data_IF_733371741676
#
_entry.id   IF_733371741676
#
_cell.length_a   1.000
_cell.length_b   1.000
_cell.length_c   1.000
_cell.angle_alpha   90.00
_cell.angle_beta   90.00
_cell.angle_gamma   90.00
#
_symmetry.space_group_name_H-M   'P 1'
#
loop_
_entity.id
_entity.type
_entity.pdbx_description
1 polymer ?
#
# COMPACT_ATOMS: atom_id res chain seq x y z
N UNK A 1 1.08 2.41 -18.86
CA UNK A 1 0.06 2.29 -18.12
C UNK A 1 0.15 3.20 -17.21
N UNK A 2 -1.27 4.22 -17.20
CA UNK A 2 -1.52 5.20 -16.14
C UNK A 2 -2.50 4.73 -15.20
N UNK A 3 -2.54 4.75 -13.89
CA UNK A 3 -3.88 4.02 -12.53
C UNK A 3 -3.87 5.05 -11.49
N UNK A 4 -5.11 5.39 -11.70
CA UNK A 4 -5.61 6.44 -11.09
C UNK A 4 -6.52 5.44 -9.79
N UNK A 5 -5.57 5.67 -8.55
CA UNK A 5 -6.04 4.91 -7.26
C UNK A 5 -6.49 6.22 -6.75
N UNK A 6 -7.73 5.62 -6.40
CA UNK A 6 -8.99 6.37 -5.12
C UNK A 6 -8.75 5.15 -3.93
N UNK A 7 -8.46 6.16 -2.97
CA UNK A 7 -8.52 5.29 -1.48
C UNK A 7 -10.01 6.69 -1.12
N UNK A 8 -10.82 5.55 -1.01
CA UNK A 8 -12.11 5.91 -0.73
C UNK A 8 -12.62 5.58 1.06
N UNK A 9 -10.65 4.67 1.40
CA UNK A 9 -11.55 4.70 3.04
C UNK A 9 -11.84 6.21 3.77
N UNK A 10 -12.17 5.99 5.03
CA UNK A 10 -12.24 6.71 5.94
C UNK A 10 -11.87 7.23 7.35
N UNK A 11 -11.89 7.82 8.23
CA UNK A 11 -11.48 7.58 9.45
C UNK A 11 -12.46 6.05 10.36
N UNK A 12 -11.59 5.48 10.44
CA UNK A 12 -11.75 4.09 11.04
C UNK A 12 -11.06 3.79 11.71
N UNK A 13 -11.15 2.16 12.31
CA UNK A 13 -10.40 1.35 13.46
C UNK A 13 -9.11 1.07 12.16
N UNK A 14 -7.95 1.94 13.00
CA UNK A 14 -6.65 1.10 12.38
C UNK A 14 -6.28 2.70 11.46
N UNK A 15 -7.29 4.00 10.95
CA UNK A 15 -6.52 5.32 10.85
C UNK A 15 -5.48 5.82 11.47
N UNK A 16 -5.10 5.13 13.03
CA UNK A 16 -3.85 5.92 13.48
C UNK A 16 -2.71 6.08 13.22
N UNK A 17 -2.54 7.04 12.78
CA UNK A 17 -0.77 7.46 12.07
C UNK A 17 0.00 6.19 12.74
N UNK A 18 1.03 5.59 12.00
CA UNK A 18 2.29 5.15 12.67
C UNK A 18 3.28 6.28 13.60
N UNK A 19 2.76 5.49 15.00
CA UNK A 19 4.06 6.88 15.58
C UNK A 19 4.84 5.74 16.50
N UNK A 20 6.32 5.84 16.07
CA UNK A 20 7.50 5.41 16.29
C UNK A 20 7.75 5.98 17.35
N UNK A 21 7.60 7.07 18.27
CA UNK A 21 8.60 7.68 19.49
C UNK A 21 7.61 7.25 20.41
N UNK A 22 6.77 6.42 20.85
CA UNK A 22 5.65 6.09 22.06
C UNK A 22 6.69 5.34 22.82
N UNK A 23 7.32 5.49 23.90
CA UNK A 23 7.80 4.36 25.20
C UNK A 23 6.68 3.65 25.89
N UNK A 24 5.05 3.72 25.88
CA UNK A 24 4.51 3.75 26.96
C UNK A 24 4.53 1.96 26.10
N UNK A 25 5.07 1.04 27.19
CA UNK A 25 4.35 0.29 27.44
C UNK A 25 3.63 -0.24 28.28
N UNK A 26 2.37 -0.69 28.04
CA UNK A 26 1.62 -1.36 29.26
C UNK A 26 0.40 -1.79 29.29
N UNK A 27 -0.05 -2.86 27.81
CA UNK A 27 -1.25 -3.93 28.04
C UNK A 27 -0.34 -4.71 26.71
N UNK A 28 -0.36 -6.19 27.33
CA UNK A 28 0.09 -7.54 26.75
C UNK A 28 0.03 -7.67 25.23
N UNK A 29 0.56 -6.90 24.61
CA UNK A 29 0.49 -6.59 22.65
C UNK A 29 1.08 -5.79 21.73
N UNK A 30 2.70 -5.18 22.22
CA UNK A 30 3.49 -4.30 21.65
C UNK A 30 4.95 -4.75 21.36
N UNK A 31 4.86 -4.91 20.01
CA UNK A 31 6.35 -4.38 19.07
C UNK A 31 6.10 -3.51 18.04
N UNK A 32 5.48 -3.51 17.54
CA UNK A 32 5.11 -2.25 16.22
C UNK A 32 3.21 -2.19 16.51
N UNK A 33 2.46 -1.31 16.80
CA UNK A 33 1.07 -0.80 17.08
C UNK A 33 0.95 -1.06 15.79
N UNK A 34 -0.38 -2.00 15.56
CA UNK A 34 -0.76 -1.84 14.25
C UNK A 34 -1.35 -0.68 14.22
N UNK A 35 -1.30 0.47 12.84
CA UNK A 35 -1.20 1.42 12.29
C UNK A 35 -1.24 1.45 10.86
N UNK A 36 -2.44 2.43 10.61
CA UNK A 36 -1.83 3.26 9.18
C UNK A 36 -2.55 2.29 8.32
N UNK A 37 -3.74 0.96 9.06
CA UNK A 37 -4.68 0.42 8.07
C UNK A 37 -5.63 0.69 7.09
N UNK A 38 -5.60 2.25 7.28
CA UNK A 38 -6.83 2.74 5.89
C UNK A 38 -5.59 3.38 4.91
N UNK A 39 -3.98 3.59 5.48
CA UNK A 39 -3.49 3.96 4.51
C UNK A 39 -3.26 2.89 3.19
N UNK A 40 -3.05 3.44 1.97
CA UNK A 40 -2.57 2.29 1.04
C UNK A 40 -1.72 2.51 0.03
N UNK A 41 -1.54 1.35 -0.36
CA UNK A 41 -0.68 2.23 -1.82
C UNK A 41 -1.10 1.18 -3.51
N UNK A 42 -0.15 1.17 -4.05
CA UNK A 42 -0.31 0.24 -5.21
C UNK A 42 1.14 -0.53 -5.81
N UNK A 43 1.20 -2.42 -5.74
CA UNK A 43 2.23 -2.70 -5.86
C UNK A 43 1.47 -3.72 -7.51
N UNK A 44 2.93 -4.16 -8.11
CA UNK A 44 1.93 -4.67 -9.67
C UNK A 44 3.38 -6.04 -9.50
N UNK A 45 2.68 -7.29 -8.75
CA UNK A 45 3.33 -8.58 -8.36
C UNK A 45 3.78 -9.07 -9.86
N UNK A 46 4.91 -8.91 -9.84
CA UNK A 46 5.45 -9.75 -10.57
C UNK A 46 6.06 -8.83 -12.08
N UNK A 47 5.54 -8.08 -12.18
CA UNK A 47 6.04 -6.93 -13.23
C UNK A 47 7.54 -6.13 -12.71
N UNK A 48 8.22 -5.86 -13.32
CA UNK A 48 9.83 -5.76 -13.59
C UNK A 48 9.90 -4.26 -13.40
N UNK A 49 9.42 -3.36 -13.16
CA UNK A 49 9.16 -1.81 -13.26
C UNK A 49 10.05 -1.55 -11.94
N UNK A 50 9.92 0.13 -12.51
CA UNK A 50 10.53 0.91 -11.69
C UNK A 50 10.03 0.81 -10.13
N UNK A 51 10.75 0.93 -9.02
CA UNK A 51 10.42 0.65 -7.83
C UNK A 51 10.34 2.47 -7.26
N UNK A 52 10.34 3.03 -8.36
CA UNK A 52 10.98 4.74 -7.91
C UNK A 52 9.75 5.81 -8.20
N UNK A 53 9.80 6.82 -7.33
CA UNK A 53 8.96 7.68 -7.81
C UNK A 53 7.32 7.63 -7.82
N UNK A 54 6.42 7.83 -8.97
CA UNK A 54 5.02 7.36 -9.20
C UNK A 54 4.76 6.15 -9.47
N UNK A 55 5.93 4.93 -9.78
CA UNK A 55 6.13 3.88 -10.55
C UNK A 55 5.19 2.95 -9.26
N UNK A 56 5.99 1.69 -9.24
CA UNK A 56 6.22 0.73 -8.44
C UNK A 56 6.05 0.70 -6.90
N UNK A 57 5.91 2.22 -6.60
CA UNK A 57 6.67 2.16 -5.05
C UNK A 57 6.35 2.17 -4.14
N UNK A 58 6.47 0.71 -3.31
CA UNK A 58 6.10 0.48 -1.78
C UNK A 58 5.93 1.31 -0.76
N UNK A 59 6.93 2.17 -0.74
CA UNK A 59 7.07 3.57 0.20
C UNK A 59 6.30 4.88 -0.24
N UNK A 60 5.51 5.03 -1.27
CA UNK A 60 4.64 6.09 -1.66
C UNK A 60 2.93 5.22 -0.99
N UNK A 61 2.35 6.39 -0.07
CA UNK A 61 1.06 6.46 0.26
C UNK A 61 -0.05 6.76 -0.01
N UNK A 62 -0.94 6.87 -0.15
CA UNK A 62 -2.09 6.85 -0.16
C UNK A 62 -2.92 7.22 0.81
N UNK A 63 -3.14 8.12 1.52
CA UNK A 63 -4.02 9.09 2.63
C UNK A 63 -4.95 8.55 2.59
N UNK A 64 -6.10 7.77 3.87
CA UNK A 64 -7.41 7.68 3.31
C UNK A 64 -8.00 8.82 2.98
N UNK A 65 -9.03 9.03 2.00
CA UNK A 65 -9.73 9.99 1.21
C UNK A 65 -9.32 10.77 -0.43
N UNK A 66 -7.68 10.18 0.10
CA UNK A 66 -6.97 10.86 -1.11
C UNK A 66 -6.80 10.05 -2.54
N UNK A 67 -6.86 10.71 -3.56
CA UNK A 67 -6.39 9.83 -4.93
C UNK A 67 -4.88 10.17 -5.00
N UNK A 68 -4.33 9.22 -6.27
CA UNK A 68 -3.23 9.58 -6.82
C UNK A 68 -2.85 8.86 -7.93
N UNK A 69 -2.15 9.28 -8.97
CA UNK A 69 -1.88 8.66 -10.05
C UNK A 69 -0.39 7.56 -10.01
N UNK A 70 -0.65 6.68 -10.63
CA UNK A 70 0.88 5.81 -10.81
C UNK A 70 0.88 5.64 -12.10
N UNK A 71 2.09 6.00 -12.53
CA UNK A 71 2.53 5.34 -13.81
C UNK A 71 3.65 4.41 -13.74
N UNK A 72 3.37 3.04 -14.67
CA UNK A 72 3.72 2.35 -14.97
C UNK A 72 4.14 1.63 -15.99
N UNK A 73 5.23 1.92 -16.47
CA UNK A 73 6.21 1.92 -17.52
C UNK A 73 6.96 0.44 -17.70
N UNK A 74 6.06 -0.75 -19.03
CA UNK A 74 6.56 -2.02 -18.69
C UNK A 74 7.64 -1.95 -19.52
N UNK A 75 8.60 -2.39 -20.14
CA UNK A 75 9.29 -2.84 -21.00
C UNK A 75 9.38 -3.31 -21.71
N UNK A 76 9.84 -3.27 -23.20
CA UNK A 76 9.19 -3.62 -24.30
C UNK A 76 9.78 -5.80 -24.36
N UNK A 77 10.52 -5.53 -23.41
CA UNK A 77 11.21 -6.75 -23.28
C UNK A 77 10.73 -7.44 -22.05
N UNK A 78 9.97 -7.36 -21.42
CA UNK A 78 9.50 -7.61 -20.31
C UNK A 78 8.63 -9.62 -20.63
N UNK A 79 8.74 -9.78 -20.02
CA UNK A 79 8.32 -11.38 -20.30
C UNK A 79 6.67 -11.36 -20.16
N UNK A 80 6.03 -11.93 -20.98
CA UNK A 80 4.48 -12.34 -20.79
C UNK A 80 4.28 -13.62 -19.94
N UNK A 81 3.18 -13.00 -19.18
CA UNK A 81 2.55 -13.97 -18.15
C UNK A 81 1.53 -13.32 -17.35
N UNK A 82 0.99 -14.01 -16.29
CA UNK A 82 -0.23 -13.54 -15.68
C UNK A 82 0.44 -13.02 -14.56
N UNK A 83 -0.30 -11.33 -14.85
CA UNK A 83 0.62 -10.81 -13.16
C UNK A 83 -0.86 -10.07 -12.45
N UNK A 84 -0.52 -9.62 -11.55
CA UNK A 84 -1.40 -9.04 -10.60
C UNK A 84 -1.28 -8.02 -9.81
N UNK A 85 -2.27 -7.44 -8.65
CA UNK A 85 -1.71 -6.14 -8.25
C UNK A 85 -2.02 -6.01 -6.87
N UNK A 86 -2.07 -5.43 -5.71
CA UNK A 86 -2.26 -5.54 -4.60
C UNK A 86 -2.07 -4.04 -3.86
N UNK A 87 -2.74 -4.22 -2.83
CA UNK A 87 -1.52 -2.93 -1.68
C UNK A 87 -0.54 -3.76 -1.19
N UNK A 88 0.74 -3.06 -0.82
CA UNK A 88 1.91 -3.10 -0.19
C UNK A 88 2.22 -1.94 1.03
N UNK A 89 1.31 -1.49 2.10
CA UNK A 89 1.21 -0.64 2.95
C UNK A 89 1.68 -1.38 4.03
N UNK A 90 2.98 -0.72 4.76
CA UNK A 90 3.24 -1.58 5.80
C UNK A 90 2.23 -1.74 7.14
N UNK A 91 1.97 -2.82 7.82
CA UNK A 91 0.79 -2.72 8.81
C UNK A 91 -0.51 -3.12 7.49
N UNK A 92 -0.43 -2.51 6.52
CA UNK A 92 -1.90 -2.78 5.91
C UNK A 92 -2.54 -3.48 5.03
N UNK A 93 -1.15 -4.31 4.70
CA UNK A 93 -1.18 -5.06 3.59
C UNK A 93 -2.37 -6.45 3.64
N UNK A 94 -1.93 -7.12 4.77
CA UNK A 94 -2.91 -8.01 4.74
C UNK A 94 -4.23 -7.94 4.99
N UNK A 95 -4.46 -7.02 6.28
CA UNK A 95 -5.82 -6.34 6.30
C UNK A 95 -6.68 -6.24 4.86
N UNK A 96 -6.01 -5.15 4.01
CA UNK A 96 -7.02 -4.73 2.90
C UNK A 96 -6.50 -5.78 1.63
N UNK A 97 -5.23 -6.68 1.27
CA UNK A 97 -5.21 -7.55 0.40
C UNK A 97 -6.44 -8.53 0.50
N UNK A 98 -6.30 -9.21 1.98
CA UNK A 98 -7.16 -10.03 2.87
C UNK A 98 -8.79 -9.82 2.56
N UNK A 99 -8.92 -8.39 2.09
CA UNK A 99 -10.12 -7.52 2.08
C UNK A 99 -10.89 -7.99 1.06
N UNK A 100 -9.96 -8.35 -0.10
CA UNK A 100 -10.67 -8.15 -1.43
C UNK A 100 -10.01 -6.97 -2.17
N UNK A 101 -8.38 -6.12 -1.90
CA UNK A 101 -8.13 -4.98 -2.31
C UNK A 101 -7.07 -5.99 -3.30
N UNK A 102 -7.46 -6.66 -4.20
CA UNK A 102 -6.19 -7.33 -5.74
C UNK A 102 -6.78 -7.64 -7.03
N UNK A 103 -6.43 -7.86 -7.84
CA UNK A 103 -7.11 -8.14 -9.00
C UNK A 103 -5.78 -8.62 -10.19
#
# INVERSE_FOLDING_TARGET
>A
MQVLLKNNLGPGPGYEACNFNNTQLGLFMNPDAICDLNTTNFHVHGLHVSPEGDSDNIFKKVAPGNSTKFTIQIPKNHMGGTHWYHPHHHHATAAQAGGGAHG
#
